data_IF_635969360425
#
_entry.id   IF_635969360425
#
_cell.length_a   1.000
_cell.length_b   1.000
_cell.length_c   1.000
_cell.angle_alpha   90.00
_cell.angle_beta   90.00
_cell.angle_gamma   90.00
#
_symmetry.space_group_name_H-M   'P 1'
#
loop_
_entity.id
_entity.type
_entity.pdbx_description
1 polymer ?
#
# COMPACT_ATOMS: atom_id res chain seq x y z
N UNK A 1 -8.33 -3.94 -17.61
CA UNK A 1 -9.45 -3.18 -16.87
C UNK A 1 -8.92 -3.68 -15.12
N UNK A 2 -9.08 -2.33 -14.77
CA UNK A 2 -8.44 -2.70 -13.14
C UNK A 2 -9.39 -2.07 -12.28
N UNK A 3 -9.48 -2.50 -10.81
CA UNK A 3 -10.21 -2.07 -9.94
C UNK A 3 -9.42 -2.18 -8.84
N UNK A 4 -9.11 -0.63 -8.76
CA UNK A 4 -8.53 -0.45 -7.26
C UNK A 4 -9.43 -0.06 -5.75
N UNK A 5 -8.85 -1.04 -4.79
CA UNK A 5 -9.56 -0.03 -3.35
C UNK A 5 -8.30 0.29 -2.53
N UNK A 6 -8.55 1.01 -2.15
CA UNK A 6 -7.92 2.25 -1.50
C UNK A 6 -8.40 2.68 0.11
N UNK A 7 -7.46 2.27 0.91
CA UNK A 7 -7.78 3.00 2.07
C UNK A 7 -9.10 1.72 2.77
N UNK A 8 -9.54 0.30 2.61
CA UNK A 8 -9.80 -0.65 3.02
C UNK A 8 -10.23 -0.29 4.51
N UNK A 9 -11.37 -0.28 5.32
CA UNK A 9 -11.25 -0.45 6.62
C UNK A 9 -10.70 -1.84 7.12
N UNK A 10 -10.19 -1.97 8.63
CA UNK A 10 -9.92 -3.07 9.00
C UNK A 10 -10.92 -4.09 9.21
N UNK A 11 -11.23 -5.45 8.78
CA UNK A 11 -12.00 -6.56 8.60
C UNK A 11 -11.12 -7.60 7.50
N UNK A 12 -12.60 -8.40 7.15
CA UNK A 12 -12.40 -9.45 6.85
C UNK A 12 -12.79 -8.95 5.21
N UNK A 13 -12.35 -9.43 4.15
CA UNK A 13 -13.04 -9.29 3.02
C UNK A 13 -12.94 -10.78 1.97
N UNK A 14 -13.59 -10.57 1.07
CA UNK A 14 -13.43 -11.36 -0.21
C UNK A 14 -13.76 -10.96 -1.27
N UNK A 15 -12.42 -11.07 -1.81
CA UNK A 15 -12.18 -10.02 -3.27
C UNK A 15 -11.79 -10.89 -4.37
N UNK A 16 -12.96 -11.12 -5.37
CA UNK A 16 -12.51 -12.48 -6.46
C UNK A 16 -12.81 -14.03 -5.10
N UNK A 17 -12.28 -14.43 -5.62
CA UNK A 17 -12.02 -16.01 -4.86
C UNK A 17 -11.11 -16.09 -3.85
N UNK A 18 -10.55 -15.14 -3.40
CA UNK A 18 -9.05 -15.03 -2.28
C UNK A 18 -10.13 -14.39 -0.88
N UNK A 19 -9.04 -14.51 0.37
CA UNK A 19 -9.66 -13.64 1.64
C UNK A 19 -8.43 -12.68 1.48
N UNK A 20 -8.88 -11.71 2.08
CA UNK A 20 -8.08 -10.47 2.40
C UNK A 20 -8.57 -9.62 4.13
N UNK A 21 -7.46 -10.11 4.58
CA UNK A 21 -7.79 -9.37 6.30
C UNK A 21 -6.66 -8.32 6.68
N UNK A 22 -7.82 -7.29 6.50
CA UNK A 22 -7.17 -5.68 6.77
C UNK A 22 -7.22 -5.71 8.41
N UNK A 23 -5.81 -5.16 8.68
CA UNK A 23 -5.59 -4.81 10.30
C UNK A 23 -5.16 -3.56 10.56
N UNK A 24 -5.32 -2.99 11.80
CA UNK A 24 -4.57 -2.11 11.91
C UNK A 24 -2.85 -2.12 11.74
N UNK A 25 -2.10 -1.27 11.93
CA UNK A 25 -1.03 -1.27 12.24
C UNK A 25 -0.62 -1.26 13.46
N UNK A 26 0.19 -2.15 14.28
CA UNK A 26 0.31 -2.30 16.21
C UNK A 26 0.83 -1.19 16.59
N UNK A 27 1.84 -0.47 16.14
CA UNK A 27 1.99 0.59 16.65
C UNK A 27 1.65 2.36 16.38
N UNK A 28 0.83 2.18 15.94
CA UNK A 28 0.03 3.73 15.46
C UNK A 28 0.90 3.22 13.83
N UNK A 29 -0.25 4.86 13.20
CA UNK A 29 0.19 4.66 11.42
C UNK A 29 1.92 4.92 11.65
N UNK A 30 2.47 3.96 10.55
CA UNK A 30 3.78 4.12 10.11
C UNK A 30 3.84 5.03 8.91
N UNK A 31 5.17 5.85 8.66
CA UNK A 31 5.92 6.76 8.00
C UNK A 31 6.20 6.46 6.84
N UNK A 32 6.18 5.03 6.13
CA UNK A 32 6.80 4.17 5.62
C UNK A 32 6.85 2.85 5.02
N UNK A 33 6.62 2.54 3.96
CA UNK A 33 6.48 1.29 2.94
C UNK A 33 7.67 1.19 2.42
N UNK A 34 7.83 -0.02 2.11
CA UNK A 34 8.86 -0.53 1.14
C UNK A 34 8.81 -1.11 -0.29
N UNK A 35 9.12 -0.65 -1.36
CA UNK A 35 8.87 -1.12 -3.05
C UNK A 35 10.26 -2.08 -3.10
N UNK A 36 10.87 -2.77 -1.91
CA UNK A 36 11.89 -3.48 -2.26
C UNK A 36 11.15 -4.67 -3.16
N UNK A 37 10.44 -5.17 -3.77
CA UNK A 37 10.01 -5.89 -4.66
C UNK A 37 10.25 -5.72 -6.01
N UNK A 38 10.63 -6.29 -7.14
CA UNK A 38 10.73 -6.31 -8.28
C UNK A 38 8.87 -6.41 -9.20
N UNK A 39 8.16 -5.51 -8.19
CA UNK A 39 7.17 -5.47 -8.88
C UNK A 39 6.66 -4.45 -10.50
N UNK A 40 6.70 -4.58 -11.47
CA UNK A 40 6.20 -3.73 -12.61
C UNK A 40 5.54 -2.39 -12.17
N UNK A 41 5.10 -2.05 -10.90
CA UNK A 41 4.25 -1.02 -10.97
C UNK A 41 5.44 -0.01 -10.72
N UNK A 42 6.38 -0.46 -9.48
CA UNK A 42 7.38 -0.27 -8.64
C UNK A 42 8.69 -0.08 -8.96
N UNK A 43 8.68 -1.01 -10.01
CA UNK A 43 10.48 -1.07 -10.84
C UNK A 43 10.75 0.17 -10.80
N UNK A 44 10.43 1.40 -10.71
CA UNK A 44 11.22 2.85 -11.03
C UNK A 44 11.52 3.51 -9.66
N UNK A 45 10.70 2.75 -8.67
CA UNK A 45 11.02 3.45 -7.28
C UNK A 45 12.14 2.98 -6.80
N UNK A 46 12.67 3.72 -6.22
CA UNK A 46 13.63 4.08 -5.19
C UNK A 46 13.49 3.18 -4.24
N UNK A 47 14.53 2.30 -2.97
CA UNK A 47 14.28 1.95 -1.53
C UNK A 47 13.99 3.09 -0.58
N UNK A 48 14.31 4.65 -0.94
CA UNK A 48 14.04 5.14 0.00
C UNK A 48 12.49 6.15 -0.91
N UNK A 49 12.23 5.75 -1.26
CA UNK A 49 10.97 6.86 -2.11
C UNK A 49 9.65 6.85 -1.31
N UNK A 50 9.57 5.41 -0.30
CA UNK A 50 8.21 5.65 0.22
C UNK A 50 8.57 5.88 1.42
N UNK A 51 8.71 7.20 1.85
CA UNK A 51 8.70 7.43 3.64
C UNK A 51 8.42 8.92 4.13
N UNK A 52 8.24 9.65 4.42
CA UNK A 52 8.21 10.43 5.06
C UNK A 52 7.48 11.63 4.10
N UNK A 53 6.19 11.28 3.55
CA UNK A 53 5.66 11.84 2.80
C UNK A 53 4.35 13.71 3.27
N UNK A 54 5.22 14.51 2.98
CA UNK A 54 3.74 15.58 3.03
C UNK A 54 2.87 15.95 3.04
N UNK A 55 2.19 16.17 4.32
CA UNK A 55 0.26 16.00 4.06
C UNK A 55 0.15 17.47 4.07
N UNK A 56 -0.28 17.91 2.70
CA UNK A 56 -0.63 19.08 2.21
C UNK A 56 -1.66 20.06 3.11
N UNK A 57 -2.58 19.17 3.85
CA UNK A 57 -3.91 19.21 4.79
C UNK A 57 -3.33 19.95 6.22
N UNK A 58 -2.31 19.26 6.54
CA UNK A 58 -1.48 19.45 8.12
C UNK A 58 -0.49 20.59 7.79
N UNK A 59 0.05 20.85 6.81
CA UNK A 59 1.69 21.21 6.63
C UNK A 59 2.93 20.89 7.28
N UNK A 60 2.83 19.56 7.24
CA UNK A 60 4.08 18.76 7.64
C UNK A 60 3.97 17.27 7.42
N UNK A 61 4.89 16.44 7.60
CA UNK A 61 4.89 14.99 7.13
C UNK A 61 3.91 14.53 8.45
N UNK A 62 2.98 13.67 7.29
CA UNK A 62 2.67 12.52 8.39
C UNK A 62 2.03 11.25 8.22
N UNK A 63 2.27 10.36 9.06
CA UNK A 63 2.13 8.68 8.90
C UNK A 63 1.05 8.48 7.58
N UNK A 64 1.20 7.97 6.80
CA UNK A 64 0.26 7.48 5.81
C UNK A 64 0.05 6.05 5.50
N UNK A 65 0.30 5.21 6.33
CA UNK A 65 0.04 4.20 6.84
C UNK A 65 -0.71 3.38 7.87
N UNK A 66 -2.13 3.74 8.01
CA UNK A 66 -2.71 3.34 9.29
C UNK A 66 -3.02 1.77 9.19
N UNK A 67 -3.02 1.45 8.04
CA UNK A 67 -3.57 -0.01 8.21
C UNK A 67 -2.60 -0.96 7.19
N UNK A 68 -2.63 -2.21 7.53
CA UNK A 68 -1.66 -3.14 6.25
C UNK A 68 -3.07 -4.63 6.10
N UNK A 69 -2.29 -5.36 5.08
CA UNK A 69 -3.38 -6.35 5.30
C UNK A 69 -2.85 -7.81 4.48
N UNK A 70 -3.21 -8.89 5.12
CA UNK A 70 -2.78 -10.20 4.93
C UNK A 70 -3.79 -11.01 3.58
N UNK A 71 -3.01 -11.34 2.36
CA UNK A 71 -3.80 -12.02 1.17
C UNK A 71 -2.72 -12.86 0.51
N UNK A 72 -2.58 -13.84 1.32
CA UNK A 72 -1.46 -14.80 0.72
C UNK A 72 -1.16 -15.22 -0.97
N UNK A 73 -2.64 -15.29 -1.89
CA UNK A 73 -2.35 -15.53 -3.00
C UNK A 73 -2.13 -14.20 -3.81
N UNK A 74 -2.10 -12.92 -3.30
CA UNK A 74 -1.65 -11.78 -3.94
C UNK A 74 -0.63 -11.42 -4.11
N UNK A 75 -0.35 -10.96 -5.45
CA UNK A 75 1.35 -10.15 -6.09
C UNK A 75 1.12 -8.95 -5.16
N UNK A 76 2.43 -9.14 -3.90
CA UNK A 76 2.61 -7.79 -3.27
C UNK A 76 3.38 -6.63 -4.32
N UNK A 77 3.39 -5.41 -3.86
CA UNK A 77 3.35 -4.05 -4.76
C UNK A 77 4.66 -3.54 -3.73
N UNK A 78 3.69 -2.92 -2.40
CA UNK A 78 4.61 -2.44 -1.26
C UNK A 78 4.46 -3.52 0.17
N UNK A 79 5.39 -3.65 0.56
CA UNK A 79 5.48 -3.92 1.73
C UNK A 79 5.41 -3.34 3.13
N UNK A 80 5.18 -3.64 4.13
CA UNK A 80 5.33 -2.75 5.36
C UNK A 80 5.77 -4.21 6.80
N UNK A 81 7.05 -3.95 7.76
CA UNK A 81 6.65 -4.77 8.48
C UNK A 81 6.01 -4.74 9.43
N UNK A 82 5.83 -5.66 10.30
CA UNK A 82 4.55 -5.81 11.27
C UNK A 82 4.87 -5.86 12.45
N UNK A 83 5.86 -5.37 13.23
CA UNK A 83 6.42 -5.92 14.40
C UNK A 83 5.46 -5.09 15.84
N UNK A 84 5.48 -5.73 16.76
CA UNK A 84 4.84 -5.63 17.90
C UNK A 84 5.99 -5.92 19.20
N UNK A 85 5.64 -5.16 20.19
CA UNK A 85 6.38 -5.13 21.66
C UNK A 85 6.89 -6.22 21.88
N UNK A 86 6.16 -7.69 21.20
CA UNK A 86 6.94 -8.97 21.58
C UNK A 86 6.83 -9.42 20.72
N UNK A 87 7.44 -9.28 19.29
CA UNK A 87 7.88 -9.84 18.76
C UNK A 87 7.89 -9.23 17.09
N UNK A 88 8.41 -9.74 15.92
CA UNK A 88 8.50 -9.54 14.42
C UNK A 88 7.40 -10.50 13.53
N UNK A 89 6.37 -9.99 14.03
CA UNK A 89 4.86 -10.58 12.97
C UNK A 89 5.48 -10.87 11.75
N UNK A 90 6.55 -10.40 10.94
CA UNK A 90 6.88 -10.43 9.66
C UNK A 90 6.69 -9.60 8.56
N UNK A 91 6.65 -9.46 7.50
CA UNK A 91 6.46 -8.90 6.08
C UNK A 91 4.58 -8.24 6.05
N UNK A 92 4.25 -7.70 5.99
CA UNK A 92 2.53 -7.38 5.76
C UNK A 92 2.50 -6.44 4.79
N UNK A 93 1.27 -6.54 3.91
CA UNK A 93 1.12 -5.94 2.91
C UNK A 93 0.63 -4.53 2.82
N UNK A 94 1.34 -3.97 2.08
CA UNK A 94 1.02 -2.26 2.04
C UNK A 94 0.08 -1.86 0.81
N UNK A 95 0.60 -2.56 -0.19
CA UNK A 95 -0.17 -3.28 -1.56
C UNK A 95 0.45 -4.39 -2.30
N UNK A 96 -0.59 -4.90 -2.55
CA UNK A 96 -0.57 -5.98 -3.73
C UNK A 96 -1.85 -5.41 -4.32
N UNK A 97 -1.25 -6.81 -5.66
CA UNK A 97 -2.44 -7.09 -6.89
C UNK A 97 -2.59 -8.10 -6.76
N UNK A 98 -3.77 -8.53 -7.50
CA UNK A 98 -4.53 -10.15 -7.68
C UNK A 98 -4.86 -10.06 -9.06
N UNK A 99 -4.11 -10.93 -10.52
CA UNK A 99 -4.64 -10.83 -11.49
C UNK A 99 -5.79 -11.42 -11.72
N UNK A 100 -7.15 -11.23 -11.92
CA UNK A 100 -8.17 -11.71 -12.30
C UNK A 100 -9.06 -11.94 -13.83
N UNK A 101 -8.56 -12.67 -14.23
CA UNK A 101 -9.36 -12.92 -15.76
C UNK A 101 -8.34 -12.16 -17.08
N UNK A 102 -8.97 -11.10 -17.67
CA UNK A 102 -8.33 -10.20 -18.31
C UNK A 102 -7.69 -9.28 -17.53
N UNK A 103 -8.15 -9.09 -15.90
CA UNK A 103 -8.02 -7.80 -15.65
C UNK A 103 -7.47 -7.54 -14.10
N UNK A 104 -7.08 -6.90 -13.27
CA UNK A 104 -6.34 -6.96 -12.20
C UNK A 104 -7.46 -6.32 -10.48
N UNK A 105 -7.42 -6.64 -10.05
CA UNK A 105 -7.59 -6.39 -8.27
C UNK A 105 -6.45 -5.83 -7.68
N UNK A 106 -6.35 -4.92 -6.90
CA UNK A 106 -5.29 -3.90 -6.81
C UNK A 106 -6.13 -3.50 -5.45
N UNK A 107 -5.14 -3.57 -4.41
CA UNK A 107 -5.56 -2.62 -2.68
C UNK A 107 -4.30 -1.75 -2.39
N UNK A 108 -5.07 -0.89 -1.91
CA UNK A 108 -3.64 -0.11 -1.38
C UNK A 108 -4.10 0.80 -0.21
N UNK A 109 -3.55 0.31 0.93
CA UNK A 109 -3.62 1.03 2.26
C UNK A 109 -2.76 2.39 2.38
N UNK A 110 -1.93 2.81 1.70
CA UNK A 110 -1.13 3.97 1.78
C UNK A 110 -2.44 5.02 1.37
N UNK A 111 -2.28 6.06 2.45
CA UNK A 111 -3.16 7.42 2.27
C UNK A 111 -2.77 8.06 1.63
N UNK A 112 -2.66 8.32 -0.05
CA UNK A 112 -2.78 9.16 -0.80
C UNK A 112 -3.36 10.23 -0.98
N UNK A 113 -4.50 10.50 -0.18
CA UNK A 113 -5.21 12.06 -0.05
C UNK A 113 -4.27 12.73 0.78
N UNK A 114 -4.30 14.21 -0.22
CA UNK A 114 -3.79 15.49 0.47
C UNK A 114 -1.82 15.46 0.53
N UNK A 115 -1.71 14.07 -0.84
CA UNK A 115 -0.15 13.65 -0.70
C UNK A 115 0.22 13.99 -1.92
N UNK A 116 -0.50 14.04 -2.93
CA UNK A 116 -0.33 14.11 -4.47
C UNK A 116 0.32 15.02 -5.49
N UNK A 117 -0.12 16.39 -4.65
CA UNK A 117 0.49 17.63 -4.84
C UNK A 117 2.14 17.95 -4.72
N UNK A 118 2.47 17.59 -3.63
CA UNK A 118 3.69 17.86 -3.29
C UNK A 118 4.63 16.53 -3.17
N UNK A 119 4.78 15.33 -2.77
CA UNK A 119 5.31 14.19 -3.32
C UNK A 119 4.72 13.71 -4.81
N UNK A 120 6.08 14.04 -5.35
CA UNK A 120 6.61 13.33 -7.15
C UNK A 120 6.24 11.59 -7.11
N UNK A 121 6.92 10.83 -6.16
CA UNK A 121 6.31 9.62 -6.07
C UNK A 121 5.24 8.80 -5.75
N UNK A 122 4.48 10.05 -4.87
CA UNK A 122 2.85 9.03 -4.47
C UNK A 122 2.28 9.80 -5.90
N UNK A 123 2.77 10.75 -7.02
CA UNK A 123 2.11 10.68 -8.13
C UNK A 123 1.88 9.58 -9.55
N UNK A 124 3.61 9.50 -9.17
CA UNK A 124 4.25 8.28 -10.02
C UNK A 124 3.35 7.23 -9.59
N UNK A 125 3.23 6.75 -8.34
CA UNK A 125 2.45 5.47 -7.69
C UNK A 125 1.12 5.52 -7.82
N UNK A 126 0.39 6.51 -8.01
CA UNK A 126 -1.30 6.20 -8.38
C UNK A 126 -1.34 6.25 -9.82
N UNK A 127 -0.56 6.97 -10.90
CA UNK A 127 -0.58 6.33 -12.29
C UNK A 127 -0.60 5.15 -12.73
N UNK A 128 0.48 4.79 -12.02
CA UNK A 128 1.15 3.14 -12.10
C UNK A 128 -0.32 2.49 -11.72
N UNK A 129 -0.93 2.58 -10.75
CA UNK A 129 -1.99 1.98 -9.65
C UNK A 129 -3.07 2.29 -10.48
N UNK A 130 -3.40 2.86 -11.13
CA UNK A 130 -4.25 3.07 -12.13
C UNK A 130 -4.48 2.74 -13.51
N UNK A 131 -3.04 2.51 -13.89
CA UNK A 131 -2.98 1.61 -15.27
C UNK A 131 -2.92 2.37 -16.09
N UNK A 132 -2.66 3.90 -16.25
CA UNK A 132 -2.37 4.86 -17.02
C UNK A 132 -1.16 4.70 -17.63
N UNK A 133 -0.30 3.84 -18.54
CA UNK A 133 0.64 3.84 -19.51
C UNK A 133 0.80 4.58 -20.85
#
# INVERSE_FOLDING_TARGET
KTVVFVELPPGEYRIGETKVEVEKTKMGSYYFVSPSISHPLVNWAEPMDFKFWYDQSKDYVTPFLPAVFIAPEWTPILLSGNSDWLGDKGQTLAAAELKYGKGYFRICQVELMNRLKTNPVARRFVGELLGKR
#
